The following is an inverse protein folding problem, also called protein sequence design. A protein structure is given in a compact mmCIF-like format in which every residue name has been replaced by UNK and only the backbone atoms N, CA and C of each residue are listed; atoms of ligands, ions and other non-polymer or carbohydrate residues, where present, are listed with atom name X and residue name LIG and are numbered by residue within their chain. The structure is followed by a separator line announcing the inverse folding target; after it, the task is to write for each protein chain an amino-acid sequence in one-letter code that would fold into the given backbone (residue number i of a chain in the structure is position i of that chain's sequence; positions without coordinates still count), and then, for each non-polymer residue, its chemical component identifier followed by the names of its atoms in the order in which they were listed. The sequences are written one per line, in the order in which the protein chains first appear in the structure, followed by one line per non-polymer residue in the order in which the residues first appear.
data_IF_442630013587
#
_entry.id   IF_442630013587
#
_cell.length_a   1.000
_cell.length_b   1.000
_cell.length_c   1.000
_cell.angle_alpha   90.00
_cell.angle_beta   90.00
_cell.angle_gamma   90.00
#
_symmetry.space_group_name_H-M   'P 1'
#
loop_
_entity.id
_entity.type
_entity.pdbx_description
1 polymer ?
#
# COMPACT_ATOMS: atom_id res chain seq x y z
N UNK A 1 -20.20 -13.27 38.88
CA UNK A 1 -19.23 -13.71 38.53
C UNK A 1 -19.38 -13.39 36.57
N UNK A 2 -19.46 -12.71 35.65
CA UNK A 2 -19.87 -12.30 34.61
C UNK A 2 -18.78 -12.86 33.88
N UNK A 3 -19.09 -13.92 32.71
CA UNK A 3 -17.43 -14.62 32.02
C UNK A 3 -18.32 -13.21 30.76
N UNK A 4 -17.21 -12.48 30.45
CA UNK A 4 -17.03 -11.79 29.05
C UNK A 4 -16.71 -12.60 28.26
N UNK A 5 -17.27 -12.76 26.88
CA UNK A 5 -17.28 -14.05 26.23
C UNK A 5 -16.32 -12.91 25.29
N UNK A 6 -14.73 -13.72 25.02
CA UNK A 6 -14.28 -13.38 23.75
C UNK A 6 -14.50 -13.70 22.48
N UNK A 7 -15.37 -12.37 22.25
CA UNK A 7 -15.46 -12.70 20.56
C UNK A 7 -14.31 -13.45 20.22
N UNK A 8 -14.40 -14.78 19.45
CA UNK A 8 -13.14 -14.92 18.63
C UNK A 8 -13.03 -14.40 16.82
N UNK A 9 -11.53 -13.99 16.65
CA UNK A 9 -11.34 -13.05 16.07
C UNK A 9 -11.75 -14.27 14.65
N UNK A 10 -12.63 -14.36 13.60
CA UNK A 10 -13.30 -14.47 12.44
C UNK A 10 -11.61 -14.95 11.64
N UNK A 11 -11.36 -15.73 11.98
CA UNK A 11 -10.17 -16.57 10.68
C UNK A 11 -10.52 -17.65 9.88
N UNK A 12 -11.18 -17.18 8.60
CA UNK A 12 -11.21 -18.60 7.61
C UNK A 12 -10.12 -18.53 6.83
N UNK A 13 -10.08 -19.69 6.79
CA UNK A 13 -8.69 -20.48 6.04
C UNK A 13 -9.46 -20.48 4.18
N UNK A 14 -8.71 -19.91 3.23
CA UNK A 14 -9.60 -19.86 1.90
C UNK A 14 -8.39 -20.16 1.03
N UNK A 15 -9.18 -21.26 0.32
CA UNK A 15 -7.85 -21.67 -1.00
C UNK A 15 -7.63 -20.88 -1.86
N UNK A 16 -6.43 -20.76 -2.00
CA UNK A 16 -6.16 -19.53 -3.11
C UNK A 16 -5.86 -20.38 -4.08
N UNK A 17 -5.91 -19.67 -5.55
CA UNK A 17 -5.60 -20.20 -6.58
C UNK A 17 -4.01 -19.20 -7.04
N UNK A 18 -3.12 -19.55 -7.96
CA UNK A 18 -2.25 -19.32 -8.59
C UNK A 18 -1.72 -17.67 -8.82
N UNK A 19 -3.18 -17.30 -9.23
CA UNK A 19 -3.18 -15.86 -9.56
C UNK A 19 -4.57 -14.83 -8.21
N UNK A 20 -4.00 -14.86 -7.23
CA UNK A 20 -5.07 -14.28 -6.11
C UNK A 20 -5.06 -12.57 -6.18
N UNK A 21 -6.04 -12.20 -6.14
CA UNK A 21 -6.19 -10.61 -6.04
C UNK A 21 -7.23 -10.78 -4.50
N UNK A 22 -6.60 -9.81 -3.46
CA UNK A 22 -7.29 -9.36 -2.47
C UNK A 22 -7.12 -7.61 -3.13
N UNK A 23 -8.89 -7.57 -2.62
CA UNK A 23 -9.56 -6.30 -2.43
C UNK A 23 -10.38 -6.04 -1.18
N UNK A 24 -9.36 -4.68 -0.43
CA UNK A 24 -9.70 -4.24 1.15
C UNK A 24 -10.05 -2.84 0.66
N UNK A 25 -11.47 -2.88 1.23
CA UNK A 25 -11.84 -1.14 1.72
C UNK A 25 -12.23 -1.54 2.93
N UNK A 26 -11.18 -0.04 3.46
CA UNK A 26 -11.22 0.73 4.97
C UNK A 26 -11.27 2.07 5.11
N UNK A 27 -12.47 2.20 5.91
CA UNK A 27 -12.93 3.48 6.30
C UNK A 27 -11.93 4.79 6.63
N UNK A 28 -11.12 3.61 8.00
CA UNK A 28 -10.41 3.96 8.96
C UNK A 28 -9.48 2.37 9.65
N UNK A 29 -8.43 2.73 10.59
CA UNK A 29 -7.84 2.06 10.90
C UNK A 29 -6.37 1.12 10.36
N UNK A 30 -6.18 0.22 10.45
CA UNK A 30 -4.80 -0.68 9.82
C UNK A 30 -5.04 -1.59 8.97
N UNK A 31 -4.30 -1.96 7.95
CA UNK A 31 -4.17 -3.01 6.64
C UNK A 31 -2.87 -3.64 7.11
N UNK A 32 -2.54 -4.41 7.32
CA UNK A 32 -1.79 -5.51 7.35
C UNK A 32 -1.82 -6.90 5.89
N UNK A 33 -1.23 -6.59 5.08
CA UNK A 33 -1.14 -7.68 4.17
C UNK A 33 0.32 -8.59 4.17
N UNK A 34 0.40 -9.98 4.49
CA UNK A 34 1.96 -10.27 4.92
C UNK A 34 1.79 -11.37 3.74
N UNK A 35 2.89 -11.33 2.93
CA UNK A 35 2.06 -12.19 1.44
C UNK A 35 4.08 -13.27 1.96
N UNK A 36 3.24 -14.97 1.88
CA UNK A 36 4.83 -15.26 2.60
C UNK A 36 4.40 -16.85 1.09
N UNK A 37 5.19 -17.63 1.41
CA UNK A 37 4.58 -19.01 0.42
C UNK A 37 3.82 -19.92 1.34
N UNK A 38 2.64 -19.82 1.01
CA UNK A 38 1.67 -20.52 1.21
C UNK A 38 0.86 -20.47 -0.08
N UNK A 39 -0.21 -21.38 0.20
CA UNK A 39 -1.64 -22.06 -0.71
C UNK A 39 -2.97 -21.07 -0.15
N UNK A 40 -3.04 -20.83 0.67
CA UNK A 40 -4.03 -20.29 1.30
C UNK A 40 -4.19 -19.22 1.76
N UNK A 41 -5.25 -18.17 1.64
CA UNK A 41 -5.67 -16.79 2.70
C UNK A 41 -6.14 -16.59 3.84
N UNK A 42 -6.08 -15.67 4.60
CA UNK A 42 -6.43 -15.90 5.88
C UNK A 42 -6.89 -14.44 6.26
N UNK A 43 -7.96 -14.14 6.72
CA UNK A 43 -8.68 -12.67 7.15
C UNK A 43 -8.72 -12.80 8.44
N UNK A 44 -7.97 -11.80 8.88
CA UNK A 44 -8.70 -11.33 10.56
C UNK A 44 -8.87 -9.95 10.29
N UNK A 45 -9.99 -9.46 10.97
CA UNK A 45 -10.64 -8.25 11.18
C UNK A 45 -11.14 -8.10 12.74
N UNK A 46 -10.56 -7.04 13.54
CA UNK A 46 -10.03 -6.45 15.01
C UNK A 46 -10.80 -4.95 14.81
N UNK A 47 -11.08 -4.57 15.98
CA UNK A 47 -11.38 -3.57 16.69
C UNK A 47 -10.18 -3.05 16.99
N UNK A 48 -9.55 -1.42 16.10
CA UNK A 48 -8.46 -1.01 16.73
C UNK A 48 -8.58 -0.92 18.57
N UNK A 49 -9.73 -0.61 18.77
CA UNK A 49 -9.90 -0.14 20.33
C UNK A 49 -10.66 -1.30 20.71
N UNK A 50 -10.39 -2.36 21.38
CA UNK A 50 -11.53 -3.38 21.68
C UNK A 50 -12.37 -2.67 23.43
N UNK A 51 -12.16 -1.36 23.71
CA UNK A 51 -12.72 -0.64 24.77
C UNK A 51 -13.75 0.70 24.35
N UNK A 52 -13.67 0.74 22.87
CA UNK A 52 -14.27 1.61 22.14
C UNK A 52 -15.19 0.91 21.18
N UNK A 53 -16.94 0.99 21.98
CA UNK A 53 -18.15 0.43 21.31
C UNK A 53 -18.24 0.68 19.54
N UNK A 54 -17.75 1.89 19.34
CA UNK A 54 -17.23 2.25 17.53
C UNK A 54 -16.80 1.24 17.04
N UNK A 55 -15.74 0.79 17.60
CA UNK A 55 -14.31 0.19 16.48
C UNK A 55 -14.84 -1.31 17.02
N UNK A 56 -15.46 -1.63 17.47
CA UNK A 56 -16.33 -3.13 17.73
C UNK A 56 -17.17 -3.31 16.86
N UNK A 57 -18.28 -2.28 16.96
CA UNK A 57 -19.23 -2.22 15.80
C UNK A 57 -18.68 -1.99 14.59
N UNK A 58 -17.52 -1.23 14.16
CA UNK A 58 -17.09 -1.15 13.12
C UNK A 58 -16.24 -2.40 12.23
N UNK A 59 -15.79 -3.45 13.31
CA UNK A 59 -15.27 -4.32 13.25
C UNK A 59 -16.17 -5.67 12.45
N UNK A 60 -17.42 -5.98 13.59
CA UNK A 60 -18.72 -6.36 13.45
C UNK A 60 -18.99 -6.22 12.33
N UNK A 61 -19.11 -5.13 11.34
CA UNK A 61 -19.77 -5.26 10.18
C UNK A 61 -18.92 -5.31 8.86
N UNK A 62 -17.76 -6.10 8.97
CA UNK A 62 -17.24 -6.29 7.77
C UNK A 62 -17.39 -7.45 7.16
N UNK A 63 -17.34 -7.38 6.42
CA UNK A 63 -17.98 -9.06 5.42
C UNK A 63 -16.18 -9.63 5.17
N UNK A 64 -16.36 -10.57 4.61
CA UNK A 64 -15.13 -11.40 3.86
C UNK A 64 -16.20 -12.05 2.41
N UNK A 65 -15.87 -12.09 1.63
CA UNK A 65 -15.96 -12.93 0.25
C UNK A 65 -15.04 -13.28 -0.11
N UNK A 66 -15.46 -14.51 -1.06
CA UNK A 66 -14.30 -15.12 -1.92
C UNK A 66 -14.96 -15.75 -3.37
N UNK A 67 -14.19 -15.68 -3.97
CA UNK A 67 -15.04 -16.51 -5.42
C UNK A 67 -13.88 -15.49 -6.37
N UNK A 68 -13.97 -16.82 -7.45
CA UNK A 68 -13.20 -16.43 -8.80
C UNK A 68 -11.78 -15.75 -8.94
N UNK A 69 -10.83 -16.42 -7.77
CA UNK A 69 -9.84 -15.89 -7.44
C UNK A 69 -9.73 -14.52 -6.57
N UNK A 70 -10.54 -14.03 -6.01
CA UNK A 70 -11.03 -12.88 -5.66
C UNK A 70 -10.99 -13.53 -4.00
N UNK A 71 -10.07 -12.41 -3.09
CA UNK A 71 -10.74 -12.25 -1.94
C UNK A 71 -10.86 -10.58 -1.70
N UNK A 72 -12.41 -10.56 -0.60
CA UNK A 72 -12.63 -9.30 -0.33
C UNK A 72 -13.33 -9.00 1.04
N UNK A 73 -12.66 -7.85 1.27
CA UNK A 73 -12.82 -7.64 2.83
C UNK A 73 -13.16 -5.95 2.78
N UNK A 74 -14.58 -6.04 3.15
CA UNK A 74 -15.35 -4.70 3.00
C UNK A 74 -16.09 -4.54 4.19
N UNK A 75 -16.88 -3.51 4.47
CA UNK A 75 -18.03 -3.11 5.59
C UNK A 75 -19.08 -3.42 4.15
N UNK A 76 -20.05 -4.40 5.47
CA UNK A 76 -21.02 -4.77 4.02
C UNK A 76 -22.05 -3.53 4.23
N UNK A 77 -22.25 -2.65 4.59
CA UNK A 77 -22.86 -1.05 4.19
C UNK A 77 -21.81 -0.12 4.29
N UNK A 78 -21.89 1.16 2.83
CA UNK A 78 -21.21 2.25 3.14
C UNK A 78 -20.90 2.79 3.84
N UNK A 79 -20.22 3.23 4.40
CA UNK A 79 -19.90 4.21 5.56
C UNK A 79 -21.13 5.64 5.55
N UNK A 80 -22.11 5.50 6.49
CA UNK A 80 -22.85 6.63 6.50
C UNK A 80 -22.46 7.85 6.60
N UNK A 81 -21.71 8.49 5.52
CA UNK A 81 -21.37 10.08 5.72
C UNK A 81 -21.82 11.06 6.54
N UNK A 82 -23.48 11.04 7.14
CA UNK A 82 -23.64 11.74 7.64
C UNK A 82 -23.94 11.59 9.13
N UNK A 83 -23.72 10.79 9.56
CA UNK A 83 -23.83 10.10 11.69
C UNK A 83 -22.18 9.66 12.10
N UNK A 84 -21.37 10.92 11.97
CA UNK A 84 -19.79 10.54 13.32
C UNK A 84 -19.21 9.83 12.25
N UNK A 85 -17.78 10.40 13.21
CA UNK A 85 -16.39 9.38 12.43
C UNK A 85 -17.05 8.36 12.66
N UNK A 86 -16.86 7.11 11.60
CA UNK A 86 -16.38 5.73 11.48
C UNK A 86 -15.33 5.19 12.28
N UNK A 87 -15.59 4.02 13.25
CA UNK A 87 -14.81 3.54 14.41
C UNK A 87 -13.61 3.12 12.81
N UNK A 88 -12.81 2.76 13.79
CA UNK A 88 -11.22 2.45 13.37
C UNK A 88 -11.01 0.48 13.64
N UNK A 89 -10.50 -0.28 12.53
CA UNK A 89 -10.17 -1.79 12.42
C UNK A 89 -8.63 -1.54 12.30
N UNK A 90 -8.64 -2.75 12.65
CA UNK A 90 -7.53 -3.76 11.90
C UNK A 90 -7.54 -4.57 11.50
N UNK A 91 -6.93 -4.91 10.34
CA UNK A 91 -7.24 -5.77 9.28
C UNK A 91 -5.66 -6.30 8.64
N UNK A 92 -5.79 -8.05 9.38
CA UNK A 92 -4.87 -8.80 9.01
C UNK A 92 -4.98 -10.16 7.78
N UNK A 93 -4.38 -9.55 6.76
CA UNK A 93 -4.52 -10.70 5.59
C UNK A 93 -3.30 -11.50 5.07
N UNK A 94 -3.16 -12.66 5.51
CA UNK A 94 -2.32 -13.40 5.16
C UNK A 94 -2.31 -13.85 3.60
N UNK A 95 -1.64 -13.95 2.53
CA UNK A 95 -2.07 -14.38 1.18
C UNK A 95 -0.74 -14.89 0.96
N UNK A 96 -1.08 -15.64 -0.38
CA UNK A 96 0.16 -16.36 -1.22
C UNK A 96 0.99 -15.20 -1.35
N UNK A 97 2.13 -15.28 -1.74
CA UNK A 97 3.54 -14.45 -2.84
C UNK A 97 3.03 -14.16 -4.07
N UNK A 98 3.24 -13.11 -4.48
CA UNK A 98 2.98 -12.61 -5.76
C UNK A 98 1.05 -12.22 -5.87
N UNK A 99 0.32 -11.92 -5.01
CA UNK A 99 -1.00 -11.78 -4.45
C UNK A 99 -0.49 -10.61 -5.35
N UNK A 100 -1.58 -10.03 -5.81
CA UNK A 100 -2.39 -8.59 -6.37
C UNK A 100 -3.31 -7.94 -5.14
N UNK A 101 -3.01 -6.90 -4.86
CA UNK A 101 -3.62 -5.77 -4.15
C UNK A 101 -4.26 -4.63 -5.17
N UNK A 102 -5.88 -4.43 -4.23
CA UNK A 102 -6.57 -3.68 -4.45
C UNK A 102 -7.15 -3.24 -3.52
N UNK A 103 -7.01 -1.64 -2.71
CA UNK A 103 -7.02 -1.72 -1.39
C UNK A 103 -7.38 0.13 -1.86
N UNK A 104 -8.23 0.46 -0.81
CA UNK A 104 -9.83 1.58 -1.27
C UNK A 104 -9.09 1.95 0.39
N UNK A 105 -8.61 2.94 0.96
CA UNK A 105 -8.32 3.49 2.56
C UNK A 105 -8.78 5.02 2.53
N UNK A 106 -9.35 5.45 3.32
CA UNK A 106 -9.63 7.16 3.36
C UNK A 106 -8.87 7.83 4.87
N UNK A 107 -8.76 6.92 5.67
CA UNK A 107 -7.99 7.14 6.87
C UNK A 107 -7.26 5.54 7.54
N UNK A 108 -6.62 5.06 6.81
CA UNK A 108 -5.94 4.15 7.16
C UNK A 108 -3.96 3.85 6.82
N UNK A 109 -3.37 3.53 7.59
CA UNK A 109 -2.14 2.70 7.07
C UNK A 109 -1.95 1.24 6.42
N UNK A 110 -1.52 1.26 5.16
CA UNK A 110 -1.25 0.43 4.74
C UNK A 110 0.17 -0.13 4.95
N UNK A 111 0.24 -1.46 5.26
CA UNK A 111 1.41 -1.88 5.37
C UNK A 111 1.41 -3.10 4.41
N UNK A 112 2.31 -3.79 3.34
CA UNK A 112 2.59 -4.95 2.53
C UNK A 112 3.68 -5.55 3.06
N UNK A 113 3.73 -6.82 3.60
CA UNK A 113 5.25 -7.32 3.83
C UNK A 113 5.14 -8.34 2.85
N UNK A 114 6.56 -9.22 2.45
CA UNK A 114 6.70 -10.20 1.65
C UNK A 114 6.76 -9.42 -0.02
N UNK A 115 6.60 -10.37 -0.85
CA UNK A 115 6.24 -10.11 -2.12
C UNK A 115 5.13 -10.36 -2.98
N UNK A 116 4.67 -9.05 -3.02
CA UNK A 116 3.15 -8.65 -3.80
C UNK A 116 3.11 -8.91 -5.57
N UNK A 117 2.27 -8.89 -5.48
CA UNK A 117 2.12 -9.09 -7.57
C UNK A 117 1.99 -7.44 -7.56
N UNK A 118 1.42 -6.82 -8.50
CA UNK A 118 0.40 -5.08 -8.70
C UNK A 118 -0.31 -5.02 -7.08
N UNK A 119 0.04 -3.68 -7.25
CA UNK A 119 -0.61 -3.10 -6.11
C UNK A 119 -0.76 -1.92 -6.81
N UNK A 120 -2.36 -1.85 -6.62
CA UNK A 120 -3.21 -0.93 -6.80
C UNK A 120 -3.75 -0.03 -5.13
N UNK A 121 -3.37 1.10 -4.75
CA UNK A 121 -4.10 1.73 -3.57
C UNK A 121 -4.76 3.25 -3.97
N UNK A 122 -5.71 3.19 -3.19
CA UNK A 122 -6.48 5.01 -3.85
C UNK A 122 -6.73 5.19 -2.12
N UNK A 123 -6.40 6.35 -1.47
CA UNK A 123 -6.67 6.51 -0.34
C UNK A 123 -6.60 8.51 -0.10
N UNK A 124 -7.29 8.99 1.23
CA UNK A 124 -6.94 9.73 1.26
C UNK A 124 -6.05 10.61 2.21
N UNK A 125 -5.94 9.74 3.46
CA UNK A 125 -4.96 9.87 4.56
C UNK A 125 -4.60 8.20 4.97
N UNK A 126 -3.44 8.07 3.83
CA UNK A 126 -2.91 6.96 4.05
C UNK A 126 -1.65 6.83 3.56
N UNK A 127 -0.59 6.49 5.02
CA UNK A 127 0.83 6.22 4.89
C UNK A 127 0.73 4.49 3.96
N UNK A 128 1.40 4.42 3.30
CA UNK A 128 1.74 3.23 2.70
C UNK A 128 3.12 2.65 2.57
N UNK A 129 3.27 0.97 3.12
CA UNK A 129 4.63 0.87 3.02
C UNK A 129 4.66 -0.46 2.77
N UNK A 130 5.31 -0.87 1.69
CA UNK A 130 5.72 -1.96 0.96
C UNK A 130 7.00 -2.76 0.96
N UNK A 131 7.23 -3.64 0.72
CA UNK A 131 8.56 -4.24 1.22
C UNK A 131 8.71 -4.80 0.10
N UNK A 132 8.25 -5.51 -1.18
CA UNK A 132 8.77 -5.54 -2.20
C UNK A 132 7.26 -5.71 -3.26
N UNK A 133 7.13 -4.96 -4.59
CA UNK A 133 6.23 -5.12 -5.48
C UNK A 133 6.33 -5.50 -6.53
N UNK A 134 5.68 -5.88 -7.56
CA UNK A 134 5.96 -6.36 -9.05
C UNK A 134 5.86 -4.77 -10.04
N UNK A 135 4.08 -3.92 -9.55
CA UNK A 135 4.44 -3.34 -10.16
C UNK A 135 3.63 -2.12 -8.93
N UNK A 136 3.10 -0.99 -9.38
CA UNK A 136 2.57 -0.61 -8.16
C UNK A 136 1.75 1.24 -8.69
N UNK A 137 0.73 1.17 -8.44
CA UNK A 137 -0.51 2.62 -8.72
C UNK A 137 -0.91 2.91 -7.22
N UNK A 138 -0.67 4.05 -6.97
CA UNK A 138 -0.73 4.10 -5.84
C UNK A 138 -1.31 5.91 -5.79
N UNK A 139 -2.49 6.28 -5.16
CA UNK A 139 -2.75 7.90 -5.39
C UNK A 139 -3.69 7.52 -4.13
N UNK A 140 -2.93 9.15 -3.28
CA UNK A 140 -3.24 8.95 -2.24
C UNK A 140 -3.64 11.10 -1.68
N UNK A 141 -4.24 11.51 -1.17
CA UNK A 141 -4.08 12.49 -0.75
C UNK A 141 -2.52 13.45 0.42
N UNK A 142 -2.80 12.44 1.30
CA UNK A 142 -1.70 12.58 2.53
C UNK A 142 -1.57 11.69 3.16
N UNK A 143 -0.11 11.58 3.06
CA UNK A 143 0.59 10.29 3.85
C UNK A 143 1.91 9.96 2.72
N UNK A 144 2.70 9.33 3.29
CA UNK A 144 4.07 8.77 3.23
C UNK A 144 3.68 7.67 2.04
N UNK A 145 4.83 7.55 1.08
CA UNK A 145 4.61 6.55 0.09
C UNK A 145 6.25 5.67 0.03
N UNK A 146 6.34 4.69 0.58
CA UNK A 146 7.56 3.77 1.05
C UNK A 146 7.01 2.33 0.06
N UNK A 147 8.22 2.11 -0.53
CA UNK A 147 8.35 0.86 -1.04
C UNK A 147 10.05 0.40 -1.53
N UNK A 148 10.23 -0.26 0.03
CA UNK A 148 11.58 -1.17 -0.39
C UNK A 148 11.86 -1.95 -1.62
N UNK A 149 11.59 -2.74 -2.56
CA UNK A 149 11.88 -2.71 -3.54
C UNK A 149 10.60 -3.22 -5.33
N UNK A 150 10.76 -2.68 -5.94
CA UNK A 150 10.33 -2.43 -7.22
C UNK A 150 10.62 -2.97 -8.24
N UNK A 151 10.13 -4.04 -8.42
CA UNK A 151 10.41 -5.08 -9.41
C UNK A 151 10.08 -4.61 -10.53
N UNK A 152 9.32 -3.51 -11.06
CA UNK A 152 8.79 -2.95 -12.19
C UNK A 152 8.12 -2.17 -12.49
N UNK A 153 6.95 -1.04 -13.50
CA UNK A 153 6.44 -0.17 -13.43
C UNK A 153 5.59 0.30 -12.37
N UNK A 154 6.02 1.36 -11.91
CA UNK A 154 4.77 2.14 -10.44
C UNK A 154 4.33 3.99 -11.39
N UNK A 155 3.15 3.60 -10.48
CA UNK A 155 2.87 5.17 -10.59
C UNK A 155 2.76 5.63 -9.27
N UNK A 156 2.78 6.67 -8.59
CA UNK A 156 3.05 6.81 -7.11
C UNK A 156 2.88 8.26 -7.24
N UNK A 157 1.51 8.69 -6.31
CA UNK A 157 1.07 9.75 -6.43
C UNK A 157 0.99 10.61 -4.75
N UNK A 158 1.27 11.52 -4.10
CA UNK A 158 0.32 12.00 -3.04
C UNK A 158 0.28 13.74 -3.29
N UNK A 159 -0.45 14.36 -2.63
CA UNK A 159 -0.63 15.66 -2.58
C UNK A 159 0.40 16.21 -1.29
N UNK A 160 0.99 15.71 -0.55
CA UNK A 160 1.82 15.85 1.10
C UNK A 160 1.98 14.95 1.56
N UNK A 161 3.43 14.08 1.57
CA UNK A 161 4.12 13.31 1.97
C UNK A 161 5.11 13.28 0.79
N UNK A 162 6.18 12.21 1.86
CA UNK A 162 7.45 11.95 0.62
C UNK A 162 7.40 10.88 0.13
N UNK A 163 7.63 10.24 -0.67
CA UNK A 163 7.59 9.65 -1.64
C UNK A 163 9.39 9.12 -1.68
N UNK A 164 8.91 7.66 -1.30
CA UNK A 164 10.76 7.00 -1.24
C UNK A 164 10.34 5.25 -1.69
N UNK A 165 11.35 5.49 -2.77
CA UNK A 165 11.41 4.37 -3.23
C UNK A 165 13.22 3.16 -3.15
N UNK A 166 13.08 2.30 -2.77
CA UNK A 166 14.61 2.25 -1.70
C UNK A 166 15.26 1.39 -3.07
N UNK A 167 14.87 0.80 -3.61
CA UNK A 167 15.09 0.15 -4.84
C UNK A 167 14.22 -0.11 -6.00
N UNK A 168 14.52 0.45 -7.37
CA UNK A 168 13.86 0.09 -8.55
C UNK A 168 14.39 -0.45 -9.60
N UNK A 169 14.14 -1.79 -9.62
CA UNK A 169 14.55 -2.46 -10.67
C UNK A 169 14.83 -2.03 -12.33
N UNK A 170 13.76 -2.03 -12.92
CA UNK A 170 12.84 -1.78 -14.29
C UNK A 170 12.19 -0.75 -14.21
N UNK A 171 11.61 -0.60 -15.52
CA UNK A 171 10.16 -0.47 -16.17
C UNK A 171 10.35 1.57 -15.71
N UNK A 172 9.46 2.12 -16.31
CA UNK A 172 8.59 3.27 -16.04
C UNK A 172 7.93 3.66 -15.20
N UNK A 173 9.26 4.70 -13.90
CA UNK A 173 8.57 4.86 -12.70
C UNK A 173 8.23 6.70 -12.58
N UNK A 174 6.93 6.70 -12.08
CA UNK A 174 6.50 7.87 -12.02
C UNK A 174 6.42 8.40 -10.37
N UNK A 175 6.95 9.68 -10.26
CA UNK A 175 7.37 10.03 -8.96
C UNK A 175 6.28 10.98 -8.55
N UNK A 176 5.32 11.54 -8.08
CA UNK A 176 4.81 12.97 -8.03
C UNK A 176 4.14 13.52 -6.21
N UNK A 177 4.89 14.45 -6.13
CA UNK A 177 3.83 15.38 -5.08
C UNK A 177 4.02 16.42 -5.00
N UNK A 178 3.41 17.11 -4.22
CA UNK A 178 2.77 18.43 -4.80
C UNK A 178 3.64 19.21 -3.12
N UNK A 179 4.19 18.29 -2.14
CA UNK A 179 5.00 19.11 -0.53
C UNK A 179 5.47 17.54 -0.15
N UNK A 180 6.48 17.54 -0.32
CA UNK A 180 7.52 16.36 0.24
C UNK A 180 8.54 16.41 -0.69
N UNK A 181 9.62 15.18 -0.25
CA UNK A 181 10.95 15.47 -1.12
C UNK A 181 11.19 13.68 -1.41
N UNK A 182 11.30 13.43 -2.93
CA UNK A 182 11.25 12.40 -3.19
C UNK A 182 12.49 11.72 -3.08
N UNK A 183 12.93 10.39 -2.70
CA UNK A 183 13.87 9.59 -3.17
C UNK A 183 13.74 8.45 -3.98
N UNK A 184 14.39 8.03 -4.66
CA UNK A 184 14.60 6.58 -5.45
C UNK A 184 16.03 6.21 -5.55
N UNK A 185 16.28 4.90 -5.00
CA UNK A 185 17.18 4.07 -5.80
C UNK A 185 17.17 3.28 -6.66
N UNK A 186 17.86 2.93 -7.35
CA UNK A 186 18.21 2.09 -8.67
C UNK A 186 18.98 0.75 -7.98
N UNK A 187 18.65 0.28 -8.83
CA UNK A 187 19.12 -1.13 -8.07
C UNK A 187 20.61 -1.58 -8.86
N UNK A 188 21.38 -2.41 -7.82
CA UNK A 188 22.61 -2.55 -8.33
C UNK A 188 22.67 -3.07 -9.64
N UNK A 189 23.62 -2.04 -10.48
CA UNK A 189 24.02 -3.08 -11.66
C UNK A 189 23.08 -2.40 -13.13
N UNK A 190 21.74 -1.95 -12.43
CA UNK A 190 20.47 -1.07 -13.38
C UNK A 190 21.18 0.29 -13.88
N UNK A 191 21.24 0.36 -15.16
CA UNK A 191 21.10 1.83 -16.08
C UNK A 191 19.61 2.35 -15.71
N UNK A 192 20.04 3.71 -15.13
CA UNK A 192 18.46 4.70 -15.08
C UNK A 192 18.79 6.06 -15.70
N UNK A 193 17.78 6.35 -16.05
CA UNK A 193 17.51 7.82 -17.16
C UNK A 193 16.30 8.26 -15.59
N UNK A 194 17.10 9.55 -15.56
CA UNK A 194 16.25 10.17 -14.65
C UNK A 194 15.93 11.81 -15.32
N UNK A 195 14.48 12.17 -15.39
CA UNK A 195 13.76 13.49 -15.53
C UNK A 195 13.25 14.00 -14.55
N UNK A 196 13.67 14.96 -13.79
CA UNK A 196 13.15 15.51 -12.56
C UNK A 196 12.89 17.01 -12.62
N UNK A 197 12.20 17.58 -12.03
CA UNK A 197 11.30 18.95 -11.55
C UNK A 197 10.74 19.11 -10.03
N UNK A 198 11.43 20.05 -9.82
CA UNK A 198 11.24 20.47 -8.33
C UNK A 198 11.35 22.42 -8.50
N UNK A 199 10.50 23.21 -8.47
CA UNK A 199 10.55 24.81 -8.68
C UNK A 199 11.33 25.01 -7.29
N UNK A 200 10.94 24.39 -5.92
CA UNK A 200 11.34 25.05 -4.61
C UNK A 200 12.22 23.77 -4.32
N UNK A 201 13.11 23.44 -4.56
CA UNK A 201 14.51 22.41 -3.54
C UNK A 201 15.21 22.05 -4.66
N UNK A 202 16.10 20.74 -4.32
CA UNK A 202 17.51 20.28 -5.11
C UNK A 202 17.33 19.50 -5.45
N UNK A 203 17.73 19.23 -7.00
CA UNK A 203 18.11 17.97 -7.65
C UNK A 203 19.34 17.50 -7.39
N UNK A 204 19.50 16.25 -6.50
CA UNK A 204 20.48 15.44 -6.44
C UNK A 204 20.67 13.94 -7.36
N UNK A 205 21.26 14.23 -8.14
CA UNK A 205 21.25 12.61 -9.49
C UNK A 205 22.87 12.37 -8.80
N UNK A 206 22.57 11.24 -8.56
CA UNK A 206 23.72 9.81 -8.36
C UNK A 206 23.62 8.81 -9.37
N UNK A 207 22.51 8.53 -10.65
CA UNK A 207 22.64 7.40 -10.62
C UNK A 207 23.67 6.87 -11.81
N UNK A 208 23.65 5.81 -12.17
CA UNK A 208 24.37 5.66 -13.37
C UNK A 208 23.64 5.42 -14.35
N UNK A 209 24.11 6.31 -15.18
CA UNK A 209 23.87 6.16 -16.74
C UNK A 209 24.37 5.74 -18.11
N UNK A 210 23.19 4.95 -18.53
CA UNK A 210 24.10 4.24 -19.82
C UNK A 210 22.92 4.57 -21.05
N UNK A 211 23.71 4.19 -22.23
CA UNK A 211 22.85 4.35 -23.61
C UNK A 211 21.47 4.22 -23.83
N UNK A 212 21.27 3.29 -23.26
CA UNK A 212 20.04 2.29 -23.15
C UNK A 212 19.63 1.98 -21.66
N UNK A 213 18.80 2.84 -20.72
CA UNK A 213 18.62 2.77 -19.49
C UNK A 213 17.33 1.84 -19.56
N UNK A 214 17.38 0.76 -18.72
CA UNK A 214 15.99 0.09 -18.64
C UNK A 214 15.07 0.25 -17.16
N UNK A 215 15.53 1.43 -16.39
CA UNK A 215 14.76 2.24 -15.46
C UNK A 215 14.67 3.54 -15.99
N UNK A 216 13.49 4.25 -16.26
CA UNK A 216 13.07 5.46 -16.64
C UNK A 216 12.24 5.53 -15.59
N UNK A 217 13.23 7.09 -14.55
CA UNK A 217 12.46 7.55 -13.67
C UNK A 217 11.71 9.37 -13.98
N UNK A 218 10.73 9.36 -13.57
CA UNK A 218 9.88 10.96 -13.87
C UNK A 218 9.27 11.23 -12.78
N UNK A 219 10.64 12.13 -11.80
CA UNK A 219 10.25 12.77 -10.58
C UNK A 219 9.54 13.94 -10.63
N UNK A 220 9.07 14.55 -9.81
CA UNK A 220 8.05 15.60 -9.74
C UNK A 220 7.70 16.12 -8.36
N UNK A 221 8.18 17.21 -7.78
CA UNK A 221 7.72 17.82 -6.73
C UNK A 221 7.45 19.64 -6.86
N UNK A 222 6.54 19.93 -6.45
CA UNK A 222 6.18 21.74 -5.80
C UNK A 222 7.13 21.72 -4.98
N UNK A 223 7.60 20.81 -4.10
CA UNK A 223 8.57 22.04 -2.70
C UNK A 223 9.20 20.47 -1.86
N UNK A 224 9.82 20.31 -2.44
CA UNK A 224 11.01 19.76 -1.66
C UNK A 224 12.15 18.93 -2.52
N UNK A 225 12.84 18.19 -2.18
CA UNK A 225 13.99 18.21 -2.52
C UNK A 225 13.77 16.70 -3.53
N UNK A 226 14.77 16.46 -4.42
CA UNK A 226 14.64 15.47 -5.51
C UNK A 226 16.13 14.60 -5.28
N UNK A 227 16.08 12.99 -5.00
CA UNK A 227 17.35 12.34 -4.28
C UNK A 227 17.31 11.30 -5.18
N UNK A 228 18.10 10.66 -6.42
CA UNK A 228 18.33 9.93 -6.91
C UNK A 228 19.69 9.09 -7.38
N UNK A 229 19.97 7.90 -6.63
CA UNK A 229 20.93 7.38 -6.33
C UNK A 229 21.00 6.06 -7.17
N UNK A 230 22.40 5.19 -7.48
CA UNK A 230 22.55 4.02 -7.81
C UNK A 230 22.98 3.23 -6.49
N UNK A 231 22.58 2.28 -6.34
CA UNK A 231 23.16 1.40 -5.00
C UNK A 231 24.44 0.48 -5.62
#
# INVERSE_FOLDING_TARGET
MTQHAHTPASTTPLAAPPALTLTVDVPAGRVQVIATDRADATVEVRPADAGRSRDVKAAETFEVTHGDGTVRVAPAAPPHRLLGTSGAVEITVHVPSGTHLEAKAASAGLRGVGRLGDVTVEGQRTDVKLDETAGARVTVQDGDLTICRLGGPAELRTRRGAIRVAEAVRGEVTLRTDSGDIEVGAAPGVAAALDAETPAGRIRNALVNAERPTLHVHATTSHGDITARSL
#
